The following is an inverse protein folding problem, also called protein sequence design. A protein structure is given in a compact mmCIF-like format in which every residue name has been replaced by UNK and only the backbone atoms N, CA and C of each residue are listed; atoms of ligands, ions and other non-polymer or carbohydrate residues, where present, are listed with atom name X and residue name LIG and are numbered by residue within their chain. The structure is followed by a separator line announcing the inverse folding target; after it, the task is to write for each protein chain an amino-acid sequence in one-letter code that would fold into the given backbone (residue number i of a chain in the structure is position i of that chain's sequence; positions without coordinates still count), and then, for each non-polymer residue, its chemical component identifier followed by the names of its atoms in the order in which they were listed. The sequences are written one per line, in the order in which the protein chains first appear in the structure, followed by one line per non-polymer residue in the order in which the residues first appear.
data_IF_814130658002
#
_entry.id   IF_814130658002
#
_cell.length_a   1.000
_cell.length_b   1.000
_cell.length_c   1.000
_cell.angle_alpha   90.00
_cell.angle_beta   90.00
_cell.angle_gamma   90.00
#
_symmetry.space_group_name_H-M   'P 1'
#
loop_
_entity.id
_entity.type
_entity.pdbx_description
1 polymer ?
#
# COMPACT_ATOMS: atom_id res chain seq x y z
N UNK A 1 9.10 55.85 -21.94
CA UNK A 1 10.31 56.34 -20.98
C UNK A 1 10.01 55.81 -19.98
N UNK A 2 9.79 54.99 -19.18
CA UNK A 2 9.25 54.19 -17.90
C UNK A 2 10.03 53.12 -16.94
N UNK A 3 10.93 53.08 -16.49
CA UNK A 3 11.81 52.30 -15.88
C UNK A 3 11.14 51.10 -15.28
N UNK A 4 11.31 49.76 -15.72
CA UNK A 4 11.46 48.37 -15.16
C UNK A 4 12.13 48.33 -13.79
N UNK A 5 11.21 48.36 -12.86
CA UNK A 5 12.06 48.05 -11.51
C UNK A 5 11.78 46.51 -11.27
N UNK A 6 13.20 45.97 -11.44
CA UNK A 6 13.41 44.52 -10.96
C UNK A 6 13.06 44.18 -9.30
N UNK A 7 12.36 43.14 -9.03
CA UNK A 7 12.62 42.53 -7.71
C UNK A 7 13.54 41.53 -7.61
N UNK A 8 13.76 41.60 -6.15
CA UNK A 8 15.80 41.27 -5.95
C UNK A 8 15.45 39.70 -5.76
N UNK A 9 15.34 38.91 -6.23
CA UNK A 9 15.86 37.18 -5.94
C UNK A 9 16.33 37.09 -4.35
N UNK A 10 15.46 36.40 -4.00
CA UNK A 10 15.88 35.75 -2.67
C UNK A 10 17.34 34.97 -2.62
N UNK A 11 18.20 34.70 -1.81
CA UNK A 11 19.03 33.60 -2.17
C UNK A 11 18.77 32.22 -1.81
N UNK A 12 18.72 31.11 -2.56
CA UNK A 12 18.27 30.07 -2.09
C UNK A 12 19.40 29.34 -1.02
N UNK A 13 19.13 28.96 0.32
CA UNK A 13 19.39 27.94 0.95
C UNK A 13 20.21 27.22 0.82
N UNK A 14 21.42 26.78 0.64
CA UNK A 14 21.87 25.41 0.67
C UNK A 14 22.06 25.49 1.96
N UNK A 15 21.97 23.55 2.04
CA UNK A 15 22.11 22.95 3.48
C UNK A 15 23.51 22.27 3.12
N UNK A 16 24.10 21.95 4.34
CA UNK A 16 25.50 21.66 4.40
C UNK A 16 25.64 20.11 4.16
N UNK A 17 26.73 19.94 3.22
CA UNK A 17 26.95 18.61 2.62
C UNK A 17 27.83 18.29 3.90
N UNK A 18 27.42 16.72 4.47
CA UNK A 18 28.26 16.04 4.74
C UNK A 18 29.21 15.55 4.34
N UNK A 19 30.71 15.36 4.58
CA UNK A 19 31.57 14.49 3.54
C UNK A 19 32.07 13.50 3.49
N UNK A 20 32.76 12.67 2.73
CA UNK A 20 32.63 11.06 1.53
C UNK A 20 32.81 10.45 2.80
N UNK A 21 31.84 9.75 3.31
CA UNK A 21 31.71 8.36 4.13
C UNK A 21 31.73 7.89 2.79
N UNK A 22 32.43 6.17 3.17
CA UNK A 22 32.17 4.95 2.54
C UNK A 22 30.92 4.84 1.92
N UNK A 23 29.86 5.36 1.16
CA UNK A 23 29.08 4.71 0.48
C UNK A 23 28.24 3.53 0.46
N UNK A 24 27.54 2.84 1.32
CA UNK A 24 26.87 1.56 0.87
C UNK A 24 26.88 1.14 -0.59
N UNK A 25 27.42 0.38 -1.12
CA UNK A 25 27.41 -0.36 -1.87
C UNK A 25 25.49 -0.73 -2.36
N UNK A 26 25.27 -0.89 -3.39
CA UNK A 26 23.98 -0.52 -3.61
C UNK A 26 23.05 -1.69 -3.78
N UNK A 27 21.63 -1.87 -3.66
CA UNK A 27 20.49 -2.44 -4.06
C UNK A 27 19.66 -1.22 -5.30
N UNK A 28 19.79 -1.44 -6.52
CA UNK A 28 18.59 -1.32 -6.92
C UNK A 28 17.69 -2.58 -7.34
N UNK A 29 16.05 -2.09 -7.47
CA UNK A 29 15.28 -2.56 -7.65
C UNK A 29 15.22 -3.83 -8.81
N UNK A 30 15.96 -4.58 -8.85
CA UNK A 30 16.21 -5.68 -9.58
C UNK A 30 15.02 -5.16 -10.67
N UNK A 31 15.41 -5.33 -12.25
CA UNK A 31 14.87 -4.84 -13.44
C UNK A 31 14.03 -5.87 -14.03
N UNK A 32 13.74 -7.10 -13.18
CA UNK A 32 12.97 -8.07 -13.23
C UNK A 32 11.56 -7.85 -13.17
N UNK A 33 10.69 -7.88 -14.53
CA UNK A 33 9.49 -7.91 -14.94
C UNK A 33 8.71 -8.82 -13.81
N UNK A 34 7.88 -8.62 -12.87
CA UNK A 34 6.90 -9.84 -12.22
C UNK A 34 6.37 -10.76 -12.97
N UNK A 35 6.14 -11.64 -12.81
CA UNK A 35 5.30 -13.33 -13.29
C UNK A 35 4.26 -12.84 -12.77
N UNK A 36 3.26 -13.31 -13.80
CA UNK A 36 1.79 -13.61 -13.54
C UNK A 36 1.44 -14.32 -11.94
N UNK A 37 0.78 -13.23 -11.24
CA UNK A 37 0.46 -14.29 -9.91
C UNK A 37 -0.45 -15.50 -10.26
N UNK A 38 -0.67 -16.61 -9.05
CA UNK A 38 -0.85 -17.94 -9.34
C UNK A 38 -2.92 -17.37 -8.80
N UNK A 39 -3.64 -17.73 -9.60
CA UNK A 39 -4.74 -17.53 -9.42
C UNK A 39 -5.26 -18.09 -7.85
N UNK A 40 -5.95 -17.31 -6.76
CA UNK A 40 -6.56 -17.57 -6.33
C UNK A 40 -8.21 -17.84 -5.73
N UNK A 41 -8.75 -17.65 -6.76
CA UNK A 41 -10.39 -18.01 -6.89
C UNK A 41 -10.77 -17.94 -8.43
N UNK A 42 -11.82 -17.64 -8.50
CA UNK A 42 -12.24 -17.68 -10.68
C UNK A 42 -11.95 -15.95 -10.94
N UNK A 43 -12.16 -15.40 -10.18
CA UNK A 43 -12.26 -13.74 -10.80
C UNK A 43 -10.44 -13.60 -10.88
N UNK A 44 -9.65 -13.80 -9.92
CA UNK A 44 -8.37 -14.24 -10.01
C UNK A 44 -7.33 -14.99 -11.21
N UNK A 45 -8.56 -16.25 -11.56
CA UNK A 45 -8.05 -17.15 -12.53
C UNK A 45 -8.59 -16.37 -13.81
N UNK A 46 -9.61 -15.79 -13.62
CA UNK A 46 -10.02 -15.15 -15.07
C UNK A 46 -9.29 -13.80 -15.24
N UNK A 47 -8.32 -13.23 -14.68
CA UNK A 47 -8.26 -11.93 -14.58
C UNK A 47 -6.42 -12.54 -15.68
N UNK A 48 -6.33 -13.57 -14.90
CA UNK A 48 -4.12 -14.63 -15.22
C UNK A 48 -5.14 -14.85 -16.47
N UNK A 49 -6.04 -15.60 -16.79
CA UNK A 49 -6.13 -16.23 -18.50
C UNK A 49 -6.45 -15.30 -19.54
N UNK A 50 -6.49 -14.33 -18.63
CA UNK A 50 -7.00 -13.49 -19.73
C UNK A 50 -5.94 -12.55 -20.56
N UNK A 51 -4.82 -12.05 -19.49
CA UNK A 51 -3.48 -11.67 -19.79
C UNK A 51 -2.45 -12.29 -20.29
N UNK A 52 -2.75 -13.63 -20.07
CA UNK A 52 -1.86 -14.66 -20.71
C UNK A 52 -2.64 -14.98 -21.97
N UNK A 53 -3.76 -15.03 -22.37
CA UNK A 53 -4.38 -15.22 -24.14
C UNK A 53 -3.43 -14.47 -25.29
N UNK A 54 -2.33 -13.75 -24.73
CA UNK A 54 -1.63 -12.73 -25.67
C UNK A 54 -2.24 -11.43 -25.55
N UNK A 55 -1.74 -10.59 -26.80
CA UNK A 55 -2.53 -9.01 -27.09
C UNK A 55 -3.66 -8.86 -27.51
N UNK A 56 -4.56 -7.80 -26.40
CA UNK A 56 -5.68 -7.90 -26.46
C UNK A 56 -6.53 -7.89 -27.82
N UNK A 57 -7.81 -8.21 -27.76
CA UNK A 57 -8.79 -8.24 -28.85
C UNK A 57 -8.61 -6.73 -29.92
N UNK A 58 -7.63 -5.91 -30.60
CA UNK A 58 -8.13 -4.97 -31.01
C UNK A 58 -9.30 -4.42 -30.90
N UNK A 59 -9.50 -2.77 -31.05
CA UNK A 59 -10.91 -2.69 -30.90
C UNK A 59 -12.51 -3.02 -32.06
N UNK A 60 -11.75 -3.35 -33.52
CA UNK A 60 -12.54 -3.94 -34.22
C UNK A 60 -13.14 -4.90 -34.25
N UNK A 61 -12.82 -5.99 -33.46
CA UNK A 61 -13.69 -7.28 -33.00
C UNK A 61 -14.45 -7.32 -32.18
N UNK A 62 -15.02 -6.54 -31.55
CA UNK A 62 -15.96 -6.58 -30.52
C UNK A 62 -17.32 -5.80 -30.30
N UNK A 63 -17.93 -6.24 -31.83
CA UNK A 63 -19.84 -5.46 -32.18
C UNK A 63 -20.51 -6.69 -31.60
N UNK A 64 -20.08 -7.75 -31.15
CA UNK A 64 -20.79 -9.10 -30.99
C UNK A 64 -20.40 -10.29 -30.66
N UNK A 65 -19.40 -10.28 -30.22
CA UNK A 65 -18.92 -12.00 -29.78
C UNK A 65 -18.59 -12.06 -28.29
N UNK A 66 -18.13 -11.33 -27.54
CA UNK A 66 -17.32 -11.66 -25.78
C UNK A 66 -18.11 -11.36 -24.64
N UNK A 67 -19.43 -10.78 -24.80
CA UNK A 67 -20.50 -10.10 -23.68
C UNK A 67 -20.71 -11.20 -22.44
N UNK A 68 -21.27 -12.49 -22.85
CA UNK A 68 -21.56 -13.29 -22.01
C UNK A 68 -20.35 -14.09 -20.98
N UNK A 69 -19.40 -13.97 -21.12
CA UNK A 69 -17.85 -14.57 -20.17
C UNK A 69 -17.87 -13.21 -19.35
N UNK A 70 -17.59 -12.13 -19.79
CA UNK A 70 -17.25 -11.07 -19.57
C UNK A 70 -18.56 -10.56 -18.19
N UNK A 71 -19.81 -11.10 -19.16
CA UNK A 71 -20.91 -10.56 -18.22
C UNK A 71 -20.95 -11.10 -16.47
N UNK A 72 -20.34 -12.61 -16.91
CA UNK A 72 -20.54 -13.52 -15.76
C UNK A 72 -19.57 -13.30 -14.77
N UNK A 73 -18.22 -12.68 -15.32
CA UNK A 73 -16.81 -12.40 -14.32
C UNK A 73 -17.77 -10.84 -13.65
N UNK A 74 -17.95 -10.31 -14.07
CA UNK A 74 -18.60 -9.00 -13.74
C UNK A 74 -19.70 -9.33 -12.72
N UNK A 75 -20.61 -9.60 -12.96
CA UNK A 75 -21.48 -10.14 -11.86
C UNK A 75 -21.06 -11.18 -10.74
N UNK A 76 -19.78 -12.03 -10.64
CA UNK A 76 -18.77 -12.50 -9.48
C UNK A 76 -18.25 -11.34 -8.90
N UNK A 77 -17.70 -10.73 -9.51
CA UNK A 77 -17.03 -9.68 -8.92
C UNK A 77 -18.14 -8.55 -8.00
N UNK A 78 -19.13 -8.37 -8.18
CA UNK A 78 -20.19 -7.70 -7.47
C UNK A 78 -21.07 -8.68 -6.42
N UNK A 79 -20.90 -10.07 -6.22
CA UNK A 79 -21.06 -10.55 -5.20
C UNK A 79 -19.89 -11.28 -4.61
N UNK A 80 -18.69 -11.15 -4.90
CA UNK A 80 -17.59 -11.19 -3.86
C UNK A 80 -17.39 -10.89 -2.35
N UNK A 81 -16.64 -11.41 -1.65
CA UNK A 81 -16.03 -10.64 -0.65
C UNK A 81 -14.88 -9.75 -0.78
N UNK A 82 -15.15 -8.53 -0.59
CA UNK A 82 -14.46 -7.08 -0.78
C UNK A 82 -13.26 -6.99 -0.43
N UNK A 83 -12.58 -7.90 0.68
CA UNK A 83 -11.28 -8.03 1.55
C UNK A 83 -11.15 -9.62 0.99
N UNK A 84 -11.23 -10.07 0.13
CA UNK A 84 -11.19 -11.53 0.42
C UNK A 84 -9.85 -11.66 -0.85
N UNK A 85 -9.80 -12.97 -0.59
CA UNK A 85 -8.51 -13.71 -1.16
C UNK A 85 -8.39 -13.58 -3.33
N UNK A 86 -9.77 -14.20 -3.67
CA UNK A 86 -10.20 -13.74 -5.12
C UNK A 86 -9.88 -12.42 -5.61
N UNK A 87 -11.24 -11.35 -4.80
CA UNK A 87 -10.80 -10.29 -5.48
C UNK A 87 -9.88 -9.24 -5.35
N UNK A 88 -9.12 -9.12 -3.85
CA UNK A 88 -8.07 -8.50 -3.70
C UNK A 88 -7.04 -8.90 -4.95
N UNK A 89 -6.12 -10.50 -5.16
CA UNK A 89 -5.41 -10.11 -5.88
C UNK A 89 -5.95 -10.30 -7.11
N UNK A 90 -7.07 -10.43 -7.64
CA UNK A 90 -7.76 -9.74 -9.04
C UNK A 90 -7.59 -8.28 -9.81
N UNK A 91 -7.94 -7.89 -8.33
CA UNK A 91 -7.65 -6.31 -8.16
C UNK A 91 -6.24 -5.62 -8.11
N UNK A 92 -5.72 -6.22 -7.43
CA UNK A 92 -4.13 -5.95 -7.42
C UNK A 92 -3.33 -6.35 -8.89
N UNK A 93 -3.72 -7.80 -9.58
CA UNK A 93 -2.77 -7.70 -10.82
C UNK A 93 -3.38 -7.06 -11.79
N UNK A 94 -4.55 -6.42 -11.90
CA UNK A 94 -5.27 -5.06 -12.73
C UNK A 94 -4.74 -3.59 -12.65
N UNK A 95 -4.34 -3.81 -11.65
CA UNK A 95 -3.41 -2.15 -10.85
C UNK A 95 -2.31 -2.55 -11.33
N UNK A 96 -1.12 -3.46 -11.30
CA UNK A 96 -0.07 -3.46 -11.51
C UNK A 96 0.12 -3.29 -13.55
N UNK A 97 -0.83 -3.06 -14.10
CA UNK A 97 -0.92 -2.89 -15.65
C UNK A 97 -0.65 -1.38 -15.72
N UNK A 98 -0.86 -1.05 -14.70
CA UNK A 98 -0.65 0.87 -14.41
C UNK A 98 0.45 1.12 -13.92
N UNK A 99 1.50 0.14 -13.38
CA UNK A 99 2.85 0.36 -13.08
C UNK A 99 4.09 -0.28 -14.25
N UNK A 100 4.47 -1.57 -13.72
CA UNK A 100 5.64 -2.47 -14.33
C UNK A 100 5.11 -3.49 -15.01
N UNK A 101 3.80 -3.71 -15.11
CA UNK A 101 3.27 -4.93 -15.97
C UNK A 101 3.64 -6.22 -15.42
N UNK A 102 3.46 -6.84 -15.86
CA UNK A 102 3.88 -8.83 -16.00
C UNK A 102 4.82 -8.88 -17.30
N UNK A 103 5.47 -9.93 -17.34
CA UNK A 103 6.45 -10.67 -17.73
C UNK A 103 5.36 -11.43 -19.20
N UNK A 104 5.73 -10.84 -20.36
CA UNK A 104 4.96 -11.74 -21.24
C UNK A 104 3.32 -11.67 -21.17
N UNK A 105 3.00 -10.18 -20.44
CA UNK A 105 1.46 -9.47 -20.92
C UNK A 105 2.27 -8.40 -21.66
N UNK A 106 1.02 -8.02 -22.81
CA UNK A 106 0.77 -7.11 -23.44
C UNK A 106 0.59 -5.98 -22.43
N UNK A 107 1.13 -4.90 -22.96
CA UNK A 107 0.91 -3.60 -22.29
C UNK A 107 -0.61 -2.99 -22.61
N UNK A 108 -0.93 -2.90 -23.91
CA UNK A 108 -1.83 -2.27 -24.24
C UNK A 108 -3.58 -3.05 -23.14
N UNK A 109 -3.13 -4.26 -22.71
CA UNK A 109 -4.08 -4.93 -21.75
C UNK A 109 -4.62 -3.27 -20.56
N UNK A 110 -3.81 -2.86 -20.43
CA UNK A 110 -4.07 -1.50 -19.33
C UNK A 110 -5.11 -0.77 -19.40
N UNK A 111 -5.58 -0.38 -21.28
CA UNK A 111 -6.61 -0.14 -21.90
C UNK A 111 -7.81 -1.09 -22.43
N UNK A 112 -7.60 -2.24 -22.01
CA UNK A 112 -8.86 -3.38 -22.48
C UNK A 112 -10.00 -3.16 -22.00
N UNK A 113 -11.43 -2.31 -22.99
CA UNK A 113 -12.21 -2.05 -22.39
C UNK A 113 -13.55 -3.11 -21.82
N UNK A 114 -12.26 -4.82 -21.67
CA UNK A 114 -13.59 -5.80 -21.36
C UNK A 114 -13.15 -5.57 -19.96
N UNK A 115 -11.35 -5.70 -19.78
CA UNK A 115 -10.71 -5.33 -18.23
C UNK A 115 -10.81 -4.52 -17.47
N UNK A 116 -11.55 -3.20 -17.80
CA UNK A 116 -11.19 -2.04 -17.00
C UNK A 116 -13.03 -2.17 -16.58
N UNK A 117 -13.95 -3.27 -17.21
CA UNK A 117 -15.38 -3.42 -16.85
C UNK A 117 -14.93 -3.86 -15.71
N UNK A 118 -14.70 -5.30 -15.94
CA UNK A 118 -14.35 -6.12 -14.50
C UNK A 118 -13.75 -5.31 -13.65
N UNK A 119 -12.42 -4.68 -13.55
CA UNK A 119 -11.45 -3.91 -12.93
C UNK A 119 -13.40 -2.79 -11.92
N UNK A 120 -13.96 -2.51 -12.56
CA UNK A 120 -14.90 -1.07 -12.49
C UNK A 120 -15.11 -1.71 -11.09
N UNK A 121 -16.25 -2.89 -11.92
CA UNK A 121 -16.73 -3.65 -10.75
C UNK A 121 -16.60 -4.12 -9.39
N UNK A 122 -15.34 -4.44 -9.18
CA UNK A 122 -14.29 -4.62 -8.64
C UNK A 122 -14.03 -3.64 -7.28
N UNK A 123 -13.50 -3.24 -8.06
CA UNK A 123 -13.23 -1.63 -7.35
C UNK A 123 -14.66 -0.70 -6.49
N UNK A 124 -15.96 -0.80 -7.32
CA UNK A 124 -17.14 -0.87 -6.57
C UNK A 124 -17.31 -1.31 -5.80
N UNK A 125 -17.13 -2.69 -5.37
CA UNK A 125 -17.40 -3.57 -4.66
C UNK A 125 -16.61 -3.31 -3.18
N UNK A 126 -15.15 -3.59 -3.65
CA UNK A 126 -14.22 -2.92 -2.36
C UNK A 126 -14.29 -1.33 -1.81
N UNK A 127 -14.87 -0.69 -2.99
CA UNK A 127 -14.68 0.69 -2.24
C UNK A 127 -16.27 1.10 -1.67
N UNK A 128 -17.40 0.50 -1.81
CA UNK A 128 -18.65 0.70 -1.28
C UNK A 128 -18.67 -0.15 0.32
N UNK A 129 -17.34 -1.01 0.10
CA UNK A 129 -17.31 -1.97 1.94
C UNK A 129 -16.49 -1.09 2.55
N UNK A 130 -15.38 -0.21 1.83
CA UNK A 130 -14.70 0.73 3.02
C UNK A 130 -15.62 1.66 3.45
N UNK A 131 -16.92 2.18 2.21
CA UNK A 131 -16.97 3.28 2.91
C UNK A 131 -17.90 3.04 4.07
N UNK A 132 -18.58 1.82 3.92
CA UNK A 132 -19.19 1.09 4.61
C UNK A 132 -18.62 0.83 5.84
N UNK A 133 -17.74 0.56 6.13
CA UNK A 133 -17.00 0.18 7.27
C UNK A 133 -16.10 1.07 7.95
N UNK A 134 -16.19 2.56 7.23
CA UNK A 134 -15.39 3.61 7.61
C UNK A 134 -16.71 4.21 8.60
N UNK A 135 -17.75 3.95 7.91
CA UNK A 135 -19.08 4.91 8.53
C UNK A 135 -19.10 3.83 9.85
N UNK A 136 -19.12 2.74 9.75
CA UNK A 136 -19.67 1.51 10.89
C UNK A 136 -19.17 1.91 12.10
N UNK A 137 -17.59 2.11 11.82
CA UNK A 137 -16.31 2.30 12.89
C UNK A 137 -16.26 3.59 13.22
N UNK A 138 -17.39 4.64 12.65
CA UNK A 138 -17.25 5.37 13.01
C UNK A 138 -17.78 6.32 14.51
N UNK A 139 -17.99 5.36 15.38
CA UNK A 139 -17.94 5.50 16.65
C UNK A 139 -16.96 4.45 16.81
N UNK A 140 -16.21 4.37 18.31
CA UNK A 140 -15.31 3.50 18.68
C UNK A 140 -16.45 2.58 19.23
N UNK A 141 -16.68 1.40 18.83
CA UNK A 141 -17.00 0.33 19.25
C UNK A 141 -15.87 -0.34 20.67
N UNK A 142 -16.06 0.24 21.69
CA UNK A 142 -15.80 -0.84 22.83
C UNK A 142 -14.38 -1.32 22.96
N UNK A 143 -14.02 -0.38 23.26
CA UNK A 143 -12.88 -0.93 24.21
C UNK A 143 -11.93 -2.28 23.95
N UNK A 144 -11.12 -1.98 23.47
CA UNK A 144 -10.00 -2.57 23.27
C UNK A 144 -8.60 -1.46 22.91
N UNK A 145 -8.74 -0.35 22.97
CA UNK A 145 -7.47 0.82 23.21
C UNK A 145 -8.17 2.10 23.83
N UNK A 146 -7.50 2.40 25.38
CA UNK A 146 -8.38 3.02 26.02
C UNK A 146 -8.15 4.56 26.00
N UNK A 147 -8.97 5.18 26.13
CA UNK A 147 -9.47 6.52 26.75
C UNK A 147 -10.35 7.80 26.00
N UNK A 148 -11.55 6.97 26.63
CA UNK A 148 -13.04 8.60 26.01
C UNK A 148 -13.54 9.28 27.20
N UNK A 149 -13.30 10.23 27.06
CA UNK A 149 -13.81 11.32 27.64
C UNK A 149 -14.11 12.88 27.25
N UNK A 150 -15.64 12.83 27.26
CA UNK A 150 -15.78 13.66 26.77
C UNK A 150 -16.64 14.97 25.69
N UNK A 151 -17.58 14.54 24.97
CA UNK A 151 -18.43 15.08 23.95
C UNK A 151 -18.99 16.58 24.32
N UNK A 152 -18.87 17.38 23.94
CA UNK A 152 -19.75 18.99 23.45
C UNK A 152 -18.93 19.83 22.77
N UNK A 153 -19.31 20.07 21.70
CA UNK A 153 -19.30 21.36 20.61
C UNK A 153 -20.04 20.94 19.72
N UNK A 154 -21.49 21.50 19.25
CA UNK A 154 -21.96 21.47 18.22
C UNK A 154 -21.68 22.66 17.39
N UNK A 155 -21.21 22.94 16.56
CA UNK A 155 -21.03 24.78 15.59
C UNK A 155 -19.65 24.15 14.40
N UNK A 156 -19.76 24.45 13.58
CA UNK A 156 -20.46 24.84 12.44
C UNK A 156 -20.85 24.60 10.93
N UNK A 157 -21.51 24.45 10.32
CA UNK A 157 -22.16 24.15 8.77
C UNK A 157 -21.24 22.89 8.24
N UNK A 158 -21.47 21.88 8.46
CA UNK A 158 -21.33 21.20 7.50
C UNK A 158 -20.02 20.23 6.71
N UNK A 159 -18.88 20.96 7.34
CA UNK A 159 -17.54 20.09 6.91
C UNK A 159 -17.17 18.73 7.69
N UNK A 160 -16.44 17.72 7.08
CA UNK A 160 -15.93 16.70 7.86
C UNK A 160 -14.76 16.87 8.44
N UNK A 161 -14.91 16.87 9.89
CA UNK A 161 -13.56 17.22 11.04
C UNK A 161 -12.42 16.83 10.35
N UNK A 162 -11.48 17.55 9.57
CA UNK A 162 -10.25 17.06 9.12
C UNK A 162 -9.41 16.97 10.53
N UNK A 163 -9.33 18.09 11.14
CA UNK A 163 -8.55 18.49 12.01
C UNK A 163 -8.43 17.59 12.87
N UNK A 164 -9.66 16.91 13.68
CA UNK A 164 -9.81 15.94 14.65
C UNK A 164 -9.66 14.73 13.92
N UNK A 165 -9.80 14.35 12.66
CA UNK A 165 -9.36 12.64 12.23
C UNK A 165 -7.56 13.09 12.13
N UNK A 166 -7.09 13.96 11.97
CA UNK A 166 -5.76 14.15 12.08
C UNK A 166 -4.97 14.31 13.36
N UNK A 167 -5.42 14.55 14.32
CA UNK A 167 -5.23 15.02 15.18
C UNK A 167 -5.06 13.80 16.31
N UNK A 168 -6.27 12.89 15.83
CA UNK A 168 -5.81 11.02 16.63
C UNK A 168 -4.60 10.36 15.91
N UNK A 169 -3.92 11.45 14.85
CA UNK A 169 -2.83 10.43 14.45
C UNK A 169 -1.74 10.76 15.32
N UNK A 170 -1.84 12.11 15.51
CA UNK A 170 -0.75 12.74 16.22
C UNK A 170 -0.14 12.25 17.23
N UNK A 171 -0.98 11.42 18.02
CA UNK A 171 -1.39 11.44 19.69
C UNK A 171 -1.10 9.56 19.80
N UNK A 172 -0.26 8.89 19.54
CA UNK A 172 -0.01 7.59 20.47
C UNK A 172 -0.49 7.19 21.95
N UNK A 173 -1.50 6.50 22.25
CA UNK A 173 -1.91 6.35 23.48
C UNK A 173 -1.46 5.84 24.39
N UNK A 174 -1.03 6.18 25.48
CA UNK A 174 -0.05 5.32 26.46
C UNK A 174 -0.42 3.90 26.59
N UNK A 175 1.03 2.85 26.47
CA UNK A 175 -0.01 1.61 26.43
C UNK A 175 0.17 1.07 25.39
N UNK A 176 0.15 2.00 24.04
CA UNK A 176 -0.02 1.54 22.49
C UNK A 176 0.39 -0.06 22.21
N UNK A 177 0.25 -0.96 21.63
CA UNK A 177 0.52 -1.94 21.24
C UNK A 177 0.41 -2.33 19.99
N UNK A 178 1.37 -3.28 19.06
CA UNK A 178 0.99 -3.33 17.36
C UNK A 178 2.17 -3.89 16.83
N UNK A 179 2.40 -3.81 15.92
CA UNK A 179 2.96 -4.67 15.06
C UNK A 179 4.70 -4.10 15.31
N UNK A 180 4.81 -3.11 15.28
CA UNK A 180 6.02 -2.15 15.45
C UNK A 180 6.47 -2.48 16.84
N UNK A 181 5.57 -2.24 17.83
CA UNK A 181 5.89 -2.64 19.10
C UNK A 181 5.76 -3.87 19.71
N UNK A 182 5.16 -5.17 19.29
CA UNK A 182 5.90 -6.12 18.91
C UNK A 182 7.16 -6.41 18.52
N UNK A 183 7.45 -6.65 17.31
CA UNK A 183 9.08 -6.34 16.55
C UNK A 183 9.96 -5.65 17.71
N UNK A 184 9.78 -4.32 18.07
CA UNK A 184 10.71 -3.81 19.16
C UNK A 184 10.99 -4.70 20.31
N UNK A 185 9.93 -4.86 21.02
CA UNK A 185 10.41 -5.49 22.58
C UNK A 185 10.30 -7.22 22.43
N UNK A 186 9.18 -7.86 21.45
CA UNK A 186 9.25 -9.48 21.74
C UNK A 186 9.73 -9.97 20.44
N UNK A 187 9.56 -9.44 19.24
CA UNK A 187 9.89 -9.73 17.92
C UNK A 187 10.97 -10.91 17.89
N UNK A 188 10.74 -11.62 16.88
CA UNK A 188 11.68 -12.67 16.83
C UNK A 188 12.05 -12.93 15.10
N UNK A 189 13.45 -13.19 14.71
CA UNK A 189 13.63 -13.13 13.29
C UNK A 189 12.71 -13.01 12.20
N UNK A 190 12.11 -14.39 12.34
CA UNK A 190 11.26 -14.86 11.11
C UNK A 190 10.28 -14.01 10.94
N UNK A 191 9.77 -13.29 11.99
CA UNK A 191 8.76 -12.50 12.18
C UNK A 191 8.83 -11.07 11.59
N UNK A 192 10.13 -10.45 11.53
CA UNK A 192 10.82 -9.63 10.77
C UNK A 192 10.61 -9.21 9.19
N UNK A 193 11.78 -10.70 9.01
CA UNK A 193 11.97 -11.14 7.65
C UNK A 193 10.07 -11.10 6.91
N UNK A 194 9.20 -12.04 7.49
CA UNK A 194 7.66 -11.93 7.08
C UNK A 194 7.28 -11.02 7.20
N UNK A 195 7.52 -9.84 8.02
CA UNK A 195 6.89 -8.51 7.87
C UNK A 195 7.35 -7.77 6.74
N UNK A 196 8.73 -7.82 6.56
CA UNK A 196 9.50 -6.86 5.46
C UNK A 196 8.75 -7.56 3.99
N UNK A 197 9.16 -9.44 3.73
CA UNK A 197 8.48 -9.79 2.66
C UNK A 197 6.64 -9.41 2.58
N UNK A 198 6.27 -8.95 3.28
CA UNK A 198 4.23 -8.49 3.74
C UNK A 198 4.84 -7.33 2.59
N UNK A 199 5.38 -6.24 3.64
CA UNK A 199 5.66 -4.78 2.89
C UNK A 199 6.57 -4.64 1.68
N UNK A 200 6.74 -5.37 1.67
CA UNK A 200 7.91 -5.08 0.16
C UNK A 200 6.80 -5.18 -1.40
N UNK A 201 5.26 -5.35 -1.13
CA UNK A 201 4.38 -5.45 -1.98
C UNK A 201 3.72 -4.47 -2.33
N UNK A 202 4.10 -3.17 -1.29
CA UNK A 202 4.25 -2.09 -1.21
C UNK A 202 5.56 -1.29 -1.52
N UNK A 203 6.62 -0.87 -0.60
CA UNK A 203 7.92 -0.34 -0.70
C UNK A 203 8.11 -0.49 -1.72
N UNK A 204 8.30 -1.56 -2.61
CA UNK A 204 8.93 -2.12 -3.63
C UNK A 204 8.35 -0.78 -5.25
N UNK A 205 7.62 0.21 -4.82
CA UNK A 205 6.68 0.89 -5.72
C UNK A 205 6.26 2.11 -4.89
N UNK A 206 6.75 2.36 -3.41
CA UNK A 206 6.69 3.52 -2.89
C UNK A 206 6.57 4.74 -3.38
N UNK A 207 5.77 5.45 -3.11
CA UNK A 207 5.29 6.82 -4.08
C UNK A 207 4.76 7.12 -5.52
N UNK A 208 4.87 5.70 -5.95
CA UNK A 208 4.60 5.47 -7.08
C UNK A 208 2.81 5.63 -7.19
N UNK A 209 1.71 5.12 -6.42
CA UNK A 209 0.75 5.36 -6.05
C UNK A 209 0.43 7.11 -5.78
N UNK A 210 0.98 7.44 -5.05
CA UNK A 210 0.82 8.92 -4.63
C UNK A 210 0.44 9.74 -6.09
N UNK A 211 2.07 9.85 -6.82
CA UNK A 211 1.99 10.51 -8.20
C UNK A 211 0.97 10.59 -8.66
N UNK A 212 0.27 9.69 -8.83
CA UNK A 212 -1.11 9.93 -9.81
C UNK A 212 -1.92 11.02 -9.21
N UNK A 213 -1.90 11.70 -8.28
CA UNK A 213 -2.49 12.82 -7.60
C UNK A 213 -1.82 14.09 -8.29
N UNK A 214 -0.76 14.52 -8.59
CA UNK A 214 0.09 15.38 -9.31
C UNK A 214 -0.46 16.31 -10.24
N UNK A 215 -0.96 15.07 -11.10
CA UNK A 215 -1.89 15.96 -12.14
C UNK A 215 -3.54 16.59 -11.69
N UNK A 216 -3.81 16.43 -10.47
CA UNK A 216 -5.28 16.50 -9.89
C UNK A 216 -5.09 17.46 -8.72
N UNK A 217 -3.63 18.15 -9.00
CA UNK A 217 -3.48 19.21 -7.91
C UNK A 217 -3.24 20.26 -8.83
N UNK A 218 -3.49 21.69 -8.17
CA UNK A 218 -2.71 22.63 -8.24
C UNK A 218 -2.22 23.58 -7.15
N UNK A 219 -2.09 24.88 -7.31
CA UNK A 219 -1.43 25.46 -6.47
C UNK A 219 -0.51 25.45 -5.46
N UNK A 220 -0.84 25.79 -3.80
CA UNK A 220 0.06 25.38 -2.83
C UNK A 220 0.55 23.76 -2.87
N UNK A 221 -1.07 23.21 -2.62
CA UNK A 221 -1.03 21.32 -2.22
C UNK A 221 -0.41 20.48 -3.53
N UNK A 222 -0.13 21.16 -4.76
CA UNK A 222 0.87 20.57 -5.73
C UNK A 222 2.35 20.78 -5.67
N UNK A 223 2.43 22.12 -5.48
CA UNK A 223 3.59 22.20 -5.09
C UNK A 223 4.64 21.81 -4.13
N UNK A 224 3.95 21.27 -2.85
CA UNK A 224 4.14 20.88 -1.78
C UNK A 224 4.09 19.13 -1.59
N UNK A 225 3.03 18.80 -2.16
CA UNK A 225 3.45 17.14 -2.75
C UNK A 225 4.44 16.54 -3.37
N UNK A 226 4.47 17.49 -4.55
CA UNK A 226 5.97 16.89 -5.22
C UNK A 226 6.92 17.40 -4.52
N UNK A 227 7.20 18.29 -3.81
CA UNK A 227 8.45 18.42 -2.64
C UNK A 227 8.24 16.98 -2.02
N UNK A 228 7.29 16.70 -1.64
CA UNK A 228 7.53 15.41 -0.28
C UNK A 228 8.10 14.43 -1.74
N UNK A 229 7.04 14.17 -2.51
CA UNK A 229 7.25 13.39 -3.74
C UNK A 229 9.01 13.18 -3.95
N UNK A 230 9.33 14.18 -4.32
CA UNK A 230 10.71 14.50 -4.84
C UNK A 230 11.76 13.73 -3.66
N UNK A 231 11.31 14.42 -2.15
CA UNK A 231 12.50 13.07 -0.70
C UNK A 231 12.09 11.49 -1.41
N UNK A 232 10.67 11.42 -1.47
CA UNK A 232 10.46 9.82 -1.72
C UNK A 232 11.12 9.41 -2.47
N UNK A 233 11.73 9.79 -3.80
CA UNK A 233 12.40 9.50 -5.25
C UNK A 233 13.63 10.29 -5.03
N UNK A 234 13.92 10.07 -3.79
CA UNK A 234 15.74 10.25 -3.21
C UNK A 234 16.61 11.55 -3.28
N UNK A 235 15.50 12.46 -3.27
CA UNK A 235 15.75 13.94 -3.46
C UNK A 235 17.11 14.58 -4.93
N UNK A 236 16.76 13.56 -6.31
CA UNK A 236 17.53 13.49 -6.96
C UNK A 236 18.80 12.69 -6.77
N UNK A 237 19.07 11.69 -5.89
CA UNK A 237 19.98 10.91 -5.94
C UNK A 237 19.70 9.30 -5.77
N UNK A 238 19.51 9.12 -7.09
CA UNK A 238 18.90 7.59 -7.14
C UNK A 238 19.41 6.17 -5.97
N UNK A 239 20.53 6.44 -5.73
CA UNK A 239 21.10 5.46 -4.80
C UNK A 239 20.24 5.74 -3.56
N UNK A 240 19.55 6.64 -3.36
CA UNK A 240 18.73 7.18 -2.15
C UNK A 240 17.18 6.98 -2.21
N UNK A 241 16.47 6.54 -3.19
CA UNK A 241 14.99 6.35 -3.90
C UNK A 241 14.41 4.97 -2.79
N UNK A 242 13.53 5.28 -2.21
CA UNK A 242 12.97 4.54 -0.81
C UNK A 242 12.54 2.91 -1.25
N UNK A 243 12.30 3.14 -3.12
CA UNK A 243 12.47 1.28 -3.28
C UNK A 243 13.40 0.78 -3.85
N UNK A 244 14.41 1.80 -3.83
CA UNK A 244 16.15 0.47 -3.67
C UNK A 244 16.73 0.83 -2.49
N UNK A 245 16.19 1.63 -1.65
CA UNK A 245 16.71 1.41 -0.11
C UNK A 245 15.92 -0.06 1.27
N UNK A 246 14.64 0.01 0.64
CA UNK A 246 13.95 -1.35 0.40
C UNK A 246 14.19 -2.26 0.16
N UNK A 247 14.79 -2.58 -1.05
CA UNK A 247 15.82 -3.83 -1.82
C UNK A 247 16.78 -4.27 -0.96
N UNK A 248 17.36 -3.06 -0.97
CA UNK A 248 18.62 -3.10 0.26
C UNK A 248 18.32 -4.13 1.49
N UNK A 249 17.29 -3.40 1.78
CA UNK A 249 16.97 -4.28 2.95
C UNK A 249 16.56 -5.43 2.99
N UNK A 250 15.22 -5.81 2.06
CA UNK A 250 15.09 -7.62 1.38
C UNK A 250 16.85 -8.04 1.77
N UNK A 251 17.69 -7.54 0.54
CA UNK A 251 18.71 -8.94 0.62
C UNK A 251 19.55 -8.68 2.06
N UNK A 252 19.58 -8.10 2.87
CA UNK A 252 20.11 -7.92 4.39
C UNK A 252 19.98 -9.20 4.89
N UNK A 253 18.25 -8.97 5.04
CA UNK A 253 17.17 -10.03 5.14
C UNK A 253 17.00 -11.08 4.87
N UNK A 254 18.06 -11.40 3.72
CA UNK A 254 18.32 -12.83 2.84
C UNK A 254 17.07 -12.87 2.62
N UNK A 255 16.23 -12.08 1.60
CA UNK A 255 14.90 -12.28 1.15
C UNK A 255 15.43 -12.01 -0.69
N UNK A 256 14.03 -12.03 -1.30
CA UNK A 256 14.00 -11.90 -2.74
C UNK A 256 13.35 -10.35 -2.77
N UNK A 257 14.20 -9.77 -3.60
CA UNK A 257 14.20 -7.97 -3.67
C UNK A 257 13.79 -7.57 -4.64
N UNK A 258 13.29 -8.92 -5.59
CA UNK A 258 12.58 -8.76 -7.43
C UNK A 258 11.13 -8.23 -7.04
N UNK A 259 10.97 -6.90 -7.88
CA UNK A 259 9.71 -6.28 -7.84
C UNK A 259 8.31 -7.71 -8.03
N UNK A 260 7.57 -7.61 -7.01
CA UNK A 260 5.99 -8.55 -6.71
C UNK A 260 6.88 -9.69 -6.52
N UNK A 261 7.92 -10.16 -6.21
CA UNK A 261 8.60 -11.51 -5.55
C UNK A 261 7.17 -12.51 -4.62
N UNK A 262 7.06 -11.16 -3.39
CA UNK A 262 6.13 -11.57 -2.45
C UNK A 262 4.65 -11.54 -2.70
N UNK A 263 4.23 -11.01 -3.48
CA UNK A 263 2.87 -11.10 -3.93
C UNK A 263 1.93 -12.12 -3.75
N UNK A 264 2.53 -13.28 -4.40
CA UNK A 264 2.11 -14.95 -4.13
C UNK A 264 1.80 -15.35 -2.96
N UNK A 265 2.87 -14.71 -1.79
CA UNK A 265 2.56 -15.12 -0.57
C UNK A 265 2.32 -14.65 0.18
N UNK A 266 1.51 -13.18 -0.16
CA UNK A 266 0.76 -12.26 0.69
C UNK A 266 -0.63 -12.77 0.80
N UNK A 267 -0.79 -12.78 2.22
CA UNK A 267 -2.71 -12.29 2.12
C UNK A 267 -3.41 -11.41 2.04
N UNK A 268 -4.90 -11.65 1.78
CA UNK A 268 -5.14 -10.50 1.10
C UNK A 268 -5.23 -9.00 1.69
N UNK A 269 -5.26 -8.90 2.87
CA UNK A 269 -5.67 -8.20 4.08
C UNK A 269 -4.45 -6.95 3.27
N UNK A 270 -3.35 -8.13 3.12
CA UNK A 270 -2.07 -7.04 2.63
C UNK A 270 -2.35 -6.34 1.22
N UNK A 271 -2.77 -6.97 0.20
CA UNK A 271 -3.42 -6.80 -1.25
C UNK A 271 -4.27 -5.57 -1.11
N UNK A 272 -4.88 -5.87 0.09
CA UNK A 272 -6.14 -4.59 0.29
C UNK A 272 -5.75 -3.16 0.66
N UNK A 273 -4.70 -3.55 1.75
CA UNK A 273 -3.98 -2.07 2.02
C UNK A 273 -3.47 -1.33 0.41
N UNK A 274 -2.49 -2.23 -0.34
CA UNK A 274 -1.97 -1.81 -1.55
C UNK A 274 -2.94 -1.19 -2.27
N UNK A 275 -4.18 -2.08 -3.14
CA UNK A 275 -5.06 -1.44 -3.75
C UNK A 275 -5.69 -0.48 -3.26
N UNK A 276 -6.15 -0.35 -2.31
CA UNK A 276 -6.57 0.85 -1.85
C UNK A 276 -6.35 2.24 -2.19
N UNK A 277 -4.41 2.22 -2.48
CA UNK A 277 -3.85 3.38 -3.03
C UNK A 277 -3.50 3.55 -4.03
N UNK A 278 -3.81 2.45 -4.70
CA UNK A 278 -4.22 3.08 -6.50
C UNK A 278 -5.33 2.67 -7.02
N UNK A 279 -6.30 2.56 -6.09
CA UNK A 279 -7.81 3.33 -6.38
C UNK A 279 -7.91 4.49 -6.03
N UNK A 280 -7.56 4.64 -5.19
CA UNK A 280 -7.65 6.48 -4.98
C UNK A 280 -6.91 6.76 -5.80
N UNK A 281 -5.50 6.59 -6.55
CA UNK A 281 -4.79 6.81 -7.13
C UNK A 281 -4.94 7.02 -8.52
N UNK A 282 -5.56 6.17 -9.20
CA UNK A 282 -6.72 6.11 -10.48
C UNK A 282 -7.63 6.35 -10.71
N UNK A 283 -8.49 6.84 -9.56
CA UNK A 283 -9.58 7.42 -9.72
C UNK A 283 -9.16 9.36 -8.85
N UNK A 284 -9.79 9.81 -10.13
CA UNK A 284 -9.98 11.30 -9.76
C UNK A 284 -10.98 12.13 -9.17
N UNK A 285 -12.01 11.24 -9.00
CA UNK A 285 -12.85 11.38 -7.84
C UNK A 285 -12.70 11.16 -6.58
N UNK A 286 -11.45 10.23 -6.16
CA UNK A 286 -10.68 9.79 -5.18
C UNK A 286 -9.40 10.66 -4.64
N UNK A 287 -9.45 11.64 -5.01
CA UNK A 287 -8.24 12.69 -4.55
C UNK A 287 -7.60 13.18 -3.45
N UNK A 288 -8.79 13.31 -3.05
CA UNK A 288 -9.46 14.20 -1.59
C UNK A 288 -8.96 12.72 -0.41
N UNK A 289 -9.46 11.55 -1.04
CA UNK A 289 -9.06 10.37 -0.25
C UNK A 289 -7.82 9.84 -0.35
N UNK A 290 -7.05 9.73 -1.85
CA UNK A 290 -5.79 9.74 -1.87
C UNK A 290 -4.81 10.76 -0.79
N UNK A 291 -4.77 11.92 -1.06
CA UNK A 291 -3.99 13.00 -0.15
C UNK A 291 -4.44 12.88 1.31
N UNK A 292 -6.05 12.49 2.15
CA UNK A 292 -6.01 11.63 3.33
C UNK A 292 -5.32 10.88 3.53
N UNK A 293 -5.02 9.82 2.40
CA UNK A 293 -4.17 8.71 2.67
C UNK A 293 -2.81 8.74 3.48
N UNK A 294 -2.64 9.70 2.46
CA UNK A 294 -0.82 9.87 2.10
C UNK A 294 -0.93 11.24 3.37
N UNK A 295 -1.36 11.83 4.07
CA UNK A 295 -1.03 12.44 5.22
C UNK A 295 -1.16 11.44 6.39
N UNK A 296 -1.73 10.42 6.39
CA UNK A 296 -2.59 9.49 7.32
C UNK A 296 -0.78 8.38 7.41
N UNK A 297 -0.31 8.06 6.42
CA UNK A 297 1.05 7.16 6.29
C UNK A 297 1.93 7.94 6.71
N UNK A 298 2.20 9.14 6.33
CA UNK A 298 3.30 10.73 6.83
C UNK A 298 3.54 10.69 8.39
N UNK A 299 2.34 11.26 8.86
CA UNK A 299 1.78 11.39 10.25
C UNK A 299 2.40 10.15 10.90
N UNK A 300 2.19 8.98 10.75
CA UNK A 300 2.37 7.48 11.45
C UNK A 300 3.73 6.64 11.15
N UNK A 301 4.47 7.20 9.98
CA UNK A 301 5.47 6.85 9.81
C UNK A 301 6.94 6.63 10.93
N UNK A 302 7.54 8.29 11.39
CA UNK A 302 8.45 8.61 12.12
C UNK A 302 8.27 8.15 12.97
N UNK A 303 7.31 7.56 14.23
CA UNK A 303 7.54 6.52 15.31
C UNK A 303 7.52 4.87 15.15
N UNK A 304 6.75 4.55 13.89
CA UNK A 304 6.92 3.26 13.22
C UNK A 304 8.47 3.21 13.23
N UNK A 305 8.74 4.31 12.29
CA UNK A 305 10.24 4.13 11.72
C UNK A 305 11.11 3.74 12.93
N UNK A 306 11.25 4.82 13.89
CA UNK A 306 12.04 4.85 15.05
C UNK A 306 12.02 3.29 15.75
N UNK A 307 10.71 2.68 15.86
CA UNK A 307 10.69 0.98 16.44
C UNK A 307 11.58 0.02 15.80
N UNK A 308 10.98 0.32 14.47
CA UNK A 308 11.43 -0.99 13.39
C UNK A 308 13.15 -0.89 13.36
N UNK A 309 13.50 0.69 13.52
CA UNK A 309 15.06 0.52 13.64
C UNK A 309 15.37 0.10 14.63
N UNK A 310 14.62 0.15 15.91
CA UNK A 310 15.63 -0.27 17.30
C UNK A 310 14.95 -2.04 17.08
N UNK A 311 13.78 -2.91 16.39
CA UNK A 311 14.10 -3.89 16.63
C UNK A 311 15.09 -4.63 15.60
N UNK A 312 16.02 -4.05 14.33
CA UNK A 312 16.37 -4.61 13.43
C UNK A 312 17.64 -4.71 13.93
N UNK A 313 17.97 -3.77 14.52
CA UNK A 313 19.38 -3.50 15.85
C UNK A 313 19.39 -4.51 16.77
N UNK A 314 18.40 -4.65 17.51
CA UNK A 314 18.27 -5.52 18.92
C UNK A 314 18.12 -7.17 17.83
N UNK A 315 17.85 -7.31 16.78
CA UNK A 315 17.92 -8.72 15.83
C UNK A 315 19.39 -9.13 15.16
N UNK A 316 19.97 -8.01 14.93
CA UNK A 316 21.50 -7.92 14.28
C UNK A 316 21.22 -7.94 13.25
N UNK A 317 20.32 -7.03 12.05
CA UNK A 317 20.47 -6.81 11.14
C UNK A 317 21.20 -5.67 10.51
N UNK A 318 21.67 -6.02 9.11
CA UNK A 318 22.76 -5.47 8.58
C UNK A 318 22.33 -3.90 8.73
N UNK A 319 23.35 -2.49 8.19
CA UNK A 319 23.51 -1.77 7.89
C UNK A 319 22.23 -1.30 6.67
N UNK A 320 21.92 -1.69 5.79
CA UNK A 320 21.23 -1.51 4.72
C UNK A 320 19.81 -1.67 5.47
N UNK A 321 19.27 -2.60 5.85
CA UNK A 321 18.22 -2.95 6.69
C UNK A 321 17.87 -1.73 7.40
N UNK A 322 18.37 -1.27 8.17
CA UNK A 322 18.49 -0.12 9.25
C UNK A 322 18.19 1.55 8.12
N UNK A 323 18.90 1.15 6.99
CA UNK A 323 18.79 2.09 6.25
C UNK A 323 17.64 3.40 5.75
N UNK A 324 16.46 2.09 5.27
CA UNK A 324 15.37 2.46 4.76
C UNK A 324 14.69 2.84 6.06
N UNK A 325 15.00 2.56 7.43
CA UNK A 325 13.76 3.00 8.43
C UNK A 325 14.20 4.59 9.21
N UNK A 326 15.81 4.56 8.95
CA UNK A 326 16.74 5.91 9.15
C UNK A 326 16.44 7.05 8.47
N UNK A 327 16.14 7.04 7.35
CA UNK A 327 15.80 7.76 6.51
C UNK A 327 14.28 8.81 7.06
N UNK A 328 13.61 7.78 6.75
CA UNK A 328 12.20 7.68 7.16
C UNK A 328 12.05 8.46 8.88
N UNK A 329 13.21 8.07 9.84
CA UNK A 329 12.69 9.18 10.97
C UNK A 329 13.38 10.74 10.86
N UNK A 330 14.33 11.32 9.55
CA UNK A 330 14.30 12.26 9.45
C UNK A 330 13.51 13.22 8.68
N UNK A 331 12.87 12.54 7.93
CA UNK A 331 12.36 13.33 6.59
C UNK A 331 11.22 13.23 7.13
N UNK A 332 10.40 12.25 7.55
CA UNK A 332 9.12 12.27 7.69
C UNK A 332 8.56 13.24 8.84
N UNK A 333 9.28 13.11 9.62
CA UNK A 333 8.84 14.31 10.51
C UNK A 333 8.81 16.07 10.02
N UNK A 334 9.55 16.20 8.77
CA UNK A 334 9.00 17.31 8.12
C UNK A 334 8.35 17.07 7.32
N UNK A 335 7.72 15.61 6.96
CA UNK A 335 6.75 15.86 5.62
C UNK A 335 5.54 15.81 6.26
N UNK A 336 5.62 15.16 7.54
CA UNK A 336 4.01 15.03 8.18
C UNK A 336 3.82 17.01 8.39
N UNK A 337 3.99 17.81 8.66
CA UNK A 337 3.47 18.93 8.50
C UNK A 337 3.78 19.73 7.35
N UNK A 338 4.27 19.39 6.14
CA UNK A 338 3.83 19.88 4.76
C UNK A 338 2.90 19.26 4.52
N UNK A 339 1.89 17.96 4.40
CA UNK A 339 0.99 17.53 4.18
C UNK A 339 0.01 18.07 4.81
N UNK A 340 -0.10 18.18 6.56
CA UNK A 340 -0.91 18.98 7.08
C UNK A 340 -1.60 20.31 6.49
N UNK A 341 -0.14 21.01 6.55
CA UNK A 341 -0.74 22.49 6.55
C UNK A 341 -0.21 22.80 5.10
N UNK A 342 0.61 22.46 4.03
CA UNK A 342 0.67 22.82 2.70
C UNK A 342 -0.68 22.15 1.67
N UNK A 343 -0.42 20.87 1.94
CA UNK A 343 -0.85 19.48 0.74
C UNK A 343 -2.54 19.38 1.40
N UNK A 344 -2.78 19.45 2.29
CA UNK A 344 -4.47 19.29 2.91
C UNK A 344 -4.76 20.96 3.00
N UNK A 345 -3.82 21.48 3.96
CA UNK A 345 -4.47 23.25 4.13
C UNK A 345 -4.67 23.94 2.91
N UNK A 346 -3.72 23.34 1.65
CA UNK A 346 -3.98 24.18 0.10
C UNK A 346 -4.86 23.25 -0.60
N UNK A 347 -5.28 21.80 -0.51
CA UNK A 347 -6.52 21.34 -0.79
C UNK A 347 -7.82 22.32 -0.52
N UNK A 348 -7.77 22.10 0.78
CA UNK A 348 -9.34 22.70 1.54
C UNK A 348 -9.32 24.27 1.02
N UNK A 349 -7.94 25.06 1.33
CA UNK A 349 -8.58 26.30 0.89
C UNK A 349 -9.08 26.41 -0.68
N UNK A 350 -9.21 26.01 -1.83
CA UNK A 350 -8.72 25.61 -3.05
C UNK A 350 -10.39 25.15 -3.41
N UNK A 351 -10.62 23.52 -2.60
CA UNK A 351 -11.71 22.72 -3.09
C UNK A 351 -11.95 21.98 -1.92
N UNK A 352 -13.03 23.10 -0.55
CA UNK A 352 -13.65 22.75 0.69
C UNK A 352 -14.49 21.73 0.55
N UNK A 353 -15.39 21.32 -0.43
CA UNK A 353 -15.96 20.24 -0.58
C UNK A 353 -15.47 18.65 -0.35
N UNK A 354 -13.96 18.83 -0.37
CA UNK A 354 -13.23 17.46 -0.05
C UNK A 354 -12.99 16.91 0.82
N UNK A 355 -13.25 17.97 1.91
CA UNK A 355 -12.79 17.73 3.75
C UNK A 355 -13.42 16.44 3.56
N UNK A 356 -14.39 15.72 3.65
CA UNK A 356 -15.36 14.61 3.32
C UNK A 356 -14.36 13.43 3.24
N UNK A 357 -13.69 13.48 1.58
CA UNK A 357 -13.11 12.22 1.05
C UNK A 357 -11.33 12.54 1.51
N UNK A 358 -10.83 13.32 2.12
CA UNK A 358 -9.75 13.80 3.22
C UNK A 358 -9.69 12.94 4.34
N UNK A 359 -11.17 13.20 5.07
CA UNK A 359 -12.04 12.09 6.08
C UNK A 359 -11.64 10.40 6.29
N UNK A 360 -12.18 10.54 4.64
CA UNK A 360 -12.85 8.99 4.65
C UNK A 360 -10.65 8.57 4.06
N UNK A 361 -10.26 9.38 3.10
CA UNK A 361 -8.58 8.55 3.11
C UNK A 361 -8.09 7.89 4.53
N UNK A 362 -8.05 9.32 5.29
CA UNK A 362 -7.29 9.00 6.37
C UNK A 362 -7.99 7.75 7.08
N UNK A 363 -9.14 7.01 7.69
CA UNK A 363 -10.17 6.41 8.40
C UNK A 363 -9.99 5.18 7.76
N UNK A 364 -10.22 5.54 5.93
CA UNK A 364 -9.76 4.06 5.50
C UNK A 364 -8.06 3.46 5.48
N UNK A 365 -7.48 4.47 5.95
CA UNK A 365 -5.86 3.95 6.19
C UNK A 365 -5.89 2.94 7.52
N UNK A 366 -6.10 3.75 8.45
CA UNK A 366 -6.24 3.23 9.49
C UNK A 366 -6.99 1.96 9.63
N UNK A 367 -7.98 1.56 9.19
CA UNK A 367 -9.23 0.34 9.19
C UNK A 367 -8.04 -0.39 8.44
N UNK A 368 -7.27 -0.61 7.21
CA UNK A 368 -7.18 -1.77 6.71
C UNK A 368 -5.68 -2.14 7.93
N UNK A 369 -4.74 -1.10 8.31
CA UNK A 369 -3.55 -0.82 8.95
C UNK A 369 -4.12 -1.92 10.26
N UNK A 370 -5.03 -1.42 10.84
CA UNK A 370 -5.53 -2.68 11.75
C UNK A 370 -5.96 -3.78 11.68
N UNK A 371 -6.92 -3.95 10.92
CA UNK A 371 -7.11 -5.23 9.84
C UNK A 371 -5.64 -5.53 9.46
N UNK A 372 -4.79 -5.53 9.31
CA UNK A 372 -3.02 -5.90 9.23
C UNK A 372 -2.38 -6.04 10.36
N UNK A 373 -2.76 -5.41 10.94
CA UNK A 373 -1.85 -5.67 12.54
C UNK A 373 -2.45 -6.76 13.05
N UNK A 374 -3.80 -6.80 13.10
CA UNK A 374 -4.79 -7.78 13.94
C UNK A 374 -4.57 -9.46 13.32
N UNK A 375 -4.05 -9.50 11.75
CA UNK A 375 -4.14 -10.69 10.88
C UNK A 375 -2.15 -11.26 11.26
N UNK A 376 -1.57 -10.29 11.43
CA UNK A 376 -0.05 -10.28 12.07
C UNK A 376 0.41 -11.20 13.07
N UNK A 377 -0.73 -10.17 14.51
CA UNK A 377 -0.54 -10.63 15.89
C UNK A 377 -0.90 -11.54 16.17
N UNK A 378 -2.35 -11.60 15.53
CA UNK A 378 -3.21 -12.95 15.55
C UNK A 378 -2.82 -14.39 14.75
N UNK A 379 -1.63 -14.09 14.21
CA UNK A 379 -0.74 -15.46 13.68
C UNK A 379 0.86 -15.64 14.50
N UNK A 380 1.25 -14.57 14.56
CA UNK A 380 2.61 -14.79 15.54
C UNK A 380 1.92 -15.09 16.80
N UNK A 381 1.00 -14.73 17.71
CA UNK A 381 1.38 -15.04 19.04
C UNK A 381 -0.02 -15.96 19.48
N UNK A 382 -0.12 -16.67 18.48
CA UNK A 382 -1.16 -18.19 18.74
C UNK A 382 0.11 -19.05 19.10
N UNK A 383 -0.88 -20.15 19.48
CA UNK A 383 -0.07 -21.32 20.08
C UNK A 383 -0.14 -22.15 19.97
N UNK A 384 0.48 -23.13 19.06
CA UNK A 384 1.74 -22.40 18.43
C UNK A 384 1.87 -21.62 17.73
N UNK A 385 2.86 -20.77 17.50
CA UNK A 385 2.65 -19.44 16.32
C UNK A 385 2.51 -19.83 15.05
N UNK A 386 2.41 -19.16 14.24
CA UNK A 386 1.96 -19.67 12.88
C UNK A 386 2.61 -18.74 11.95
N UNK A 387 3.06 -18.42 10.60
CA UNK A 387 3.13 -17.58 9.56
C UNK A 387 1.70 -17.27 9.38
N UNK A 388 2.08 -15.60 9.06
CA UNK A 388 0.51 -15.23 8.62
C UNK A 388 0.48 -14.37 6.62
N UNK A 389 2.17 -15.02 6.34
CA UNK A 389 2.03 -15.36 4.78
C UNK A 389 1.16 -16.51 4.58
N UNK A 390 0.69 -16.66 3.13
CA UNK A 390 -0.04 -17.34 2.45
C UNK A 390 1.12 -18.73 2.37
N UNK A 391 2.21 -18.39 1.64
CA UNK A 391 3.38 -19.22 1.18
C UNK A 391 4.43 -18.95 2.71
N UNK A 392 4.73 -19.55 4.04
CA UNK A 392 5.40 -19.29 4.96
C UNK A 392 7.00 -19.01 4.15
N UNK A 393 7.95 -18.14 4.93
CA UNK A 393 9.15 -18.26 4.66
C UNK A 393 10.19 -19.52 5.18
N UNK A 394 10.63 -20.22 4.42
CA UNK A 394 11.62 -21.66 4.89
C UNK A 394 12.01 -21.56 6.61
N UNK A 395 12.22 -20.04 6.74
CA UNK A 395 12.39 -19.99 8.73
C UNK A 395 10.80 -19.99 8.88
N UNK A 396 10.01 -19.71 8.61
CA UNK A 396 8.72 -19.52 9.49
C UNK A 396 8.32 -21.14 10.38
N UNK A 397 7.75 -20.86 11.39
CA UNK A 397 7.05 -22.06 12.08
C UNK A 397 6.50 -23.03 11.28
N UNK A 398 6.75 -24.35 11.32
CA UNK A 398 5.81 -25.22 10.74
C UNK A 398 4.29 -25.17 10.95
N UNK A 399 3.89 -24.88 10.11
CA UNK A 399 2.06 -24.75 9.90
C UNK A 399 1.79 -26.25 10.18
N UNK A 400 0.38 -26.80 10.44
CA UNK A 400 -0.04 -28.16 9.51
C UNK A 400 0.11 -28.09 8.47
N UNK A 401 0.67 -28.85 7.48
CA UNK A 401 0.51 -29.24 6.27
C UNK A 401 -1.21 -29.18 5.56
N UNK A 402 -1.31 -28.34 4.80
CA UNK A 402 -2.32 -28.52 4.01
C UNK A 402 -2.63 -29.92 3.17
N UNK A 403 -3.45 -30.69 4.15
CA UNK A 403 -3.40 -31.85 3.67
C UNK A 403 -3.80 -31.95 2.21
N UNK A 404 -2.89 -32.07 1.32
CA UNK A 404 -3.41 -32.79 -0.01
C UNK A 404 -3.72 -34.23 -0.25
N UNK A 405 -5.32 -33.92 -0.34
CA UNK A 405 -5.59 -35.19 -0.84
C UNK A 405 -5.57 -35.59 -2.04
N UNK A 406 -4.49 -36.80 -2.09
CA UNK A 406 -4.27 -37.47 -3.27
C UNK A 406 -4.01 -39.07 -2.50
N UNK A 407 -5.46 -39.20 -2.60
CA UNK A 407 -5.82 -40.97 -2.13
C UNK A 407 -5.64 -42.01 -3.59
N UNK A 408 -4.51 -43.39 -3.47
CA UNK A 408 -4.28 -43.74 -4.33
C UNK A 408 -5.28 -44.31 -5.19
N UNK A 409 -5.39 -43.97 -6.34
CA UNK A 409 -5.91 -44.63 -7.38
C UNK A 409 -5.81 -46.32 -7.31
N UNK A 410 -6.44 -46.76 -7.03
CA UNK A 410 -6.33 -48.24 -7.44
C UNK A 410 -6.20 -48.76 -8.46
N UNK A 411 -5.58 -49.17 -9.46
CA UNK A 411 -5.81 -49.89 -10.67
C UNK A 411 -6.34 -51.00 -10.23
N UNK A 412 -7.57 -51.25 -11.29
CA UNK A 412 -7.95 -52.89 -11.49
C UNK A 412 -7.23 -53.53 -12.47
N UNK A 413 -6.71 -54.34 -11.98
CA UNK A 413 -6.09 -55.46 -13.00
C UNK A 413 -7.14 -56.66 -13.41
N UNK A 414 -7.46 -56.62 -14.32
CA UNK A 414 -7.92 -58.16 -15.31
C UNK A 414 -6.62 -59.11 -15.22
N UNK A 415 -7.18 -60.40 -15.31
CA UNK A 415 -6.59 -61.74 -15.63
C UNK A 415 -6.38 -62.28 -14.32
N UNK A 416 -6.78 -63.41 -14.00
CA UNK A 416 -7.00 -64.85 -14.98
C UNK A 416 -8.55 -64.98 -13.91
#
# INVERSE_FOLDING_TARGET
MTAQQAHPQAPGARLPGTGPGRRPEQAAVPAAVPALPAARGPLSGAVARTLAAGPPPGAARDVTGTGHAAGAAVRRARDADPYGEDLQLALHTCFELHYRGFAGVDPDWEWDPGLLRLRGAMEERFLSALRRDVADGGAPADGGGAGGSGARGCGDRGGADVDGALGELLTEPAGARGVTHHLRDEGEWWQLREHAALRSVYHLKEADPHAWVVPRLRGRAKTALVAVEHDEFGGGRPEMIHQGLYAGLLDDLGLDSSYGAHVGAAPAVMLATVNMMSLFGLRRSLRGALVGHFAAAEITTAPAARRMARALERLGAGPRARLFYTEHIEADAVHEQVLRHDVIGGLLEDEPGLAADVVFGVRATGLLEDRLAAHLLGSWLRRPPRSALRRPLPDSPAGPAAGGAAGPVAGSAAGE
#
